data_IF_559980074140
#
_entry.id   IF_559980074140
#
_cell.length_a   1.000
_cell.length_b   1.000
_cell.length_c   1.000
_cell.angle_alpha   90.00
_cell.angle_beta   90.00
_cell.angle_gamma   90.00
#
_symmetry.space_group_name_H-M   'P 1'
#
loop_
_entity.id
_entity.type
_entity.pdbx_description
1 polymer ?
#
# COMPACT_ATOMS: atom_id res chain seq x y z
N UNK A 1 -16.35 8.66 7.19
CA UNK A 1 -15.74 9.21 6.97
C UNK A 1 -14.56 8.63 5.91
N UNK A 2 -13.63 8.59 4.96
CA UNK A 2 -12.62 7.97 4.51
C UNK A 2 -11.45 8.92 4.60
N UNK A 3 -10.04 8.23 6.15
CA UNK A 3 -9.02 9.40 6.49
C UNK A 3 -8.55 10.10 5.42
N UNK A 4 -8.64 11.17 5.57
CA UNK A 4 -8.11 12.27 4.70
C UNK A 4 -6.69 11.64 4.72
N UNK A 5 -6.34 11.52 3.34
CA UNK A 5 -4.71 11.17 2.94
C UNK A 5 -3.78 12.20 2.96
N UNK A 6 -3.37 12.69 4.08
CA UNK A 6 -1.99 13.50 3.34
C UNK A 6 -1.50 13.88 2.52
N UNK A 7 -1.16 14.48 1.75
CA UNK A 7 -0.84 15.08 0.53
C UNK A 7 0.51 14.55 0.61
N UNK A 8 1.41 15.29 1.43
CA UNK A 8 3.01 14.11 2.02
C UNK A 8 3.15 13.13 1.65
N UNK A 9 1.51 12.01 2.08
CA UNK A 9 1.65 10.69 2.09
C UNK A 9 1.77 10.49 0.43
N UNK A 10 0.34 11.33 -0.27
CA UNK A 10 0.26 10.56 -1.55
C UNK A 10 1.13 10.87 -2.47
N UNK A 11 2.14 12.03 -2.25
CA UNK A 11 3.02 12.22 -3.01
C UNK A 11 4.74 11.28 -2.67
N UNK A 12 4.44 10.49 -1.46
CA UNK A 12 5.17 9.61 -1.75
C UNK A 12 5.12 8.04 -1.75
N UNK A 13 3.77 7.66 -2.12
CA UNK A 13 3.39 6.77 -2.19
C UNK A 13 3.23 7.11 -3.90
N UNK A 14 3.26 7.68 -4.66
CA UNK A 14 3.29 7.90 -6.14
C UNK A 14 4.52 7.50 -6.19
N UNK A 15 5.83 7.96 -5.60
CA UNK A 15 7.19 8.07 -5.90
C UNK A 15 7.57 6.41 -5.57
N UNK A 16 6.61 5.74 -4.24
CA UNK A 16 6.91 4.39 -4.02
C UNK A 16 6.22 3.23 -5.19
N UNK A 17 5.10 4.07 -5.44
CA UNK A 17 4.34 3.06 -7.65
C UNK A 17 5.73 3.23 -8.05
N UNK A 18 6.16 4.42 -8.68
CA UNK A 18 6.99 4.84 -9.85
C UNK A 18 8.53 3.49 -9.40
N UNK A 19 8.32 3.73 -8.22
CA UNK A 19 10.02 2.40 -8.32
C UNK A 19 9.69 1.20 -8.05
N UNK A 20 7.99 0.54 -7.92
CA UNK A 20 7.81 -0.51 -7.95
C UNK A 20 7.92 -0.92 -9.53
N UNK A 21 6.78 -0.29 -10.40
CA UNK A 21 6.68 -0.48 -11.48
C UNK A 21 8.30 -0.31 -12.75
N UNK A 22 9.31 0.36 -11.79
CA UNK A 22 10.22 0.24 -12.41
C UNK A 22 11.19 -0.94 -11.83
N UNK A 23 10.65 -1.46 -11.47
CA UNK A 23 10.93 -2.85 -10.90
C UNK A 23 12.48 -2.46 -9.63
N UNK A 24 12.19 -1.68 -9.38
CA UNK A 24 13.41 -1.06 -8.03
C UNK A 24 13.16 -1.41 -6.64
N UNK A 25 11.64 -1.69 -6.36
CA UNK A 25 11.49 -2.01 -5.22
C UNK A 25 10.23 -3.28 -5.54
N UNK A 26 10.21 -4.33 -4.61
CA UNK A 26 9.84 -5.49 -4.72
C UNK A 26 8.61 -5.38 -3.46
N UNK A 27 7.42 -5.64 -4.18
CA UNK A 27 6.18 -5.81 -2.98
C UNK A 27 6.40 -7.02 -2.02
N UNK A 28 5.60 -7.13 -0.68
CA UNK A 28 5.54 -8.09 0.05
C UNK A 28 3.89 -8.74 0.13
N UNK A 29 3.91 -10.10 0.67
CA UNK A 29 2.54 -10.67 -0.14
C UNK A 29 2.12 -10.59 1.82
N UNK A 30 1.20 -10.16 1.69
CA UNK A 30 -0.39 -10.19 3.03
C UNK A 30 -0.15 -12.15 3.10
N UNK A 31 0.45 -12.66 4.31
CA UNK A 31 0.22 -14.26 4.67
C UNK A 31 -1.00 -14.40 4.25
N UNK A 32 -2.11 -14.46 4.97
CA UNK A 32 -3.75 -14.85 4.49
C UNK A 32 -4.51 -15.17 3.05
N UNK A 33 -4.48 -13.54 2.84
CA UNK A 33 -4.74 -13.49 0.61
C UNK A 33 -3.63 -13.23 0.06
N UNK A 34 -2.99 -13.65 0.24
CA UNK A 34 -1.54 -13.09 -0.83
C UNK A 34 -1.43 -11.50 -1.55
N UNK A 35 -2.67 -10.91 -0.93
CA UNK A 35 -2.02 -9.37 -1.37
C UNK A 35 -1.20 -9.14 -1.41
N UNK A 36 -0.57 -7.83 -2.56
CA UNK A 36 0.39 -7.23 -2.67
C UNK A 36 0.55 -6.16 -1.37
N UNK A 37 1.60 -5.68 -0.74
CA UNK A 37 1.63 -4.67 -0.08
C UNK A 37 3.39 -3.70 -0.29
N UNK A 38 2.68 -2.38 0.06
CA UNK A 38 4.43 -1.77 -0.11
C UNK A 38 4.29 -0.70 0.83
N UNK A 39 5.41 -0.80 1.63
CA UNK A 39 5.88 0.53 2.71
C UNK A 39 5.69 1.64 1.89
N UNK A 40 4.69 2.50 2.30
CA UNK A 40 4.96 4.37 2.19
C UNK A 40 5.65 5.02 3.26
N UNK A 41 5.17 4.90 4.14
CA UNK A 41 5.80 5.38 5.29
C UNK A 41 5.45 4.40 6.93
N UNK A 42 5.80 5.05 7.99
CA UNK A 42 5.84 4.50 9.40
C UNK A 42 4.60 3.40 9.55
N UNK A 43 3.06 4.26 9.26
CA UNK A 43 1.75 4.25 9.58
C UNK A 43 1.06 4.37 7.93
N UNK A 44 1.89 4.46 7.13
CA UNK A 44 1.21 3.97 5.77
C UNK A 44 1.16 2.90 4.56
N UNK A 45 0.58 2.29 4.12
CA UNK A 45 0.65 0.97 3.22
C UNK A 45 -0.14 1.69 2.17
N UNK A 46 0.69 0.80 1.09
CA UNK A 46 -0.06 0.46 -0.40
C UNK A 46 -0.39 -1.08 -0.33
N UNK A 47 -1.57 -1.30 -0.99
CA UNK A 47 -2.34 -2.27 -0.54
C UNK A 47 -2.91 -2.73 -1.81
N UNK A 48 -2.40 -4.24 -2.87
CA UNK A 48 -2.88 -4.26 -4.05
C UNK A 48 -3.59 -5.20 -3.49
N UNK A 49 -5.13 -5.44 -4.43
CA UNK A 49 -5.81 -7.12 -3.92
C UNK A 49 -5.72 -7.73 -5.46
N UNK A 50 -5.59 -6.90 -6.73
CA UNK A 50 -5.18 -7.40 -7.94
C UNK A 50 -4.02 -7.95 -8.35
N UNK A 51 -2.96 -8.16 -7.62
CA UNK A 51 -1.62 -8.41 -8.29
C UNK A 51 -0.65 -7.79 -8.83
N UNK A 52 -0.84 -6.26 -8.22
CA UNK A 52 -0.19 -5.19 -8.55
C UNK A 52 -1.10 -4.02 -10.04
N UNK A 53 -2.31 -4.04 -9.96
CA UNK A 53 -2.98 -3.51 -11.30
C UNK A 53 -3.60 -2.23 -10.52
N UNK A 54 -4.02 -2.44 -9.48
CA UNK A 54 -4.99 -0.82 -8.69
C UNK A 54 -3.77 -1.50 -7.09
N UNK A 55 -3.59 -0.21 -6.32
CA UNK A 55 -3.18 -0.24 -5.18
C UNK A 55 -3.58 1.11 -4.61
N UNK A 56 -4.26 0.72 -3.24
CA UNK A 56 -4.72 1.91 -2.41
C UNK A 56 -3.64 2.03 -1.39
N UNK A 57 -3.93 3.41 -0.97
CA UNK A 57 -3.31 3.87 0.21
C UNK A 57 -3.82 4.15 1.34
N UNK A 58 -3.92 3.35 2.70
CA UNK A 58 -4.20 3.52 3.47
C UNK A 58 -3.54 3.17 4.94
N UNK A 59 -3.91 3.85 5.80
CA UNK A 59 -3.49 3.91 7.38
C UNK A 59 -3.11 2.39 7.46
N UNK A 60 -1.96 2.58 8.84
CA UNK A 60 -1.57 0.89 9.46
C UNK A 60 -2.96 0.54 10.09
N UNK A 61 -3.77 0.52 10.62
CA UNK A 61 -5.05 0.59 11.37
C UNK A 61 -6.50 -0.07 10.24
N UNK A 62 -6.42 0.61 8.88
CA UNK A 62 -7.31 0.18 7.80
C UNK A 62 -6.96 -0.75 7.00
N UNK A 63 -5.27 -0.66 7.23
CA UNK A 63 -4.57 -1.89 6.51
C UNK A 63 -4.35 -3.21 7.56
N UNK A 64 -4.51 -3.09 8.53
CA UNK A 64 -5.12 -4.47 9.58
C UNK A 64 -5.98 -4.73 9.76
N UNK A 65 -7.40 -3.71 9.21
CA UNK A 65 -8.75 -4.07 9.05
C UNK A 65 -8.96 -4.99 7.65
N UNK A 66 -7.61 -4.81 6.43
CA UNK A 66 -7.99 -5.16 5.15
C UNK A 66 -7.46 -6.55 5.42
N UNK A 67 -6.26 -7.16 6.37
CA UNK A 67 -5.75 -8.02 5.86
C UNK A 67 -5.87 -9.38 7.48
N UNK A 68 -7.06 -8.99 7.89
CA UNK A 68 -7.57 -9.57 9.05
C UNK A 68 -8.23 -10.64 8.73
N UNK A 69 -8.34 -12.20 9.67
CA UNK A 69 -9.16 -13.50 9.49
C UNK A 69 -10.27 -13.06 10.14
#
# INVERSE_FOLDING_TARGET
MKPRIPQRISAKAEGVLCAYREGKKKPNLTYQHKHLTLPVARCWRLLSKDNGNSWEVMSHERYNNQIRI
#
